data_IF_151799192758
#
_entry.id   IF_151799192758
#
_cell.length_a   1.000
_cell.length_b   1.000
_cell.length_c   1.000
_cell.angle_alpha   90.00
_cell.angle_beta   90.00
_cell.angle_gamma   90.00
#
_symmetry.space_group_name_H-M   'P 1'
#
loop_
_entity.id
_entity.type
_entity.pdbx_description
1 polymer ?
#
# COMPACT_ATOMS: atom_id res chain seq x y z
N UNK A 1 1.09 -11.30 2.86
CA UNK A 1 1.68 -10.26 3.29
C UNK A 1 0.67 -9.39 3.19
N UNK A 2 1.12 -8.24 4.63
CA UNK A 2 -0.20 -7.02 4.26
C UNK A 2 0.97 -5.70 4.86
N UNK A 3 1.17 -4.94 3.97
CA UNK A 3 1.53 -3.53 3.75
C UNK A 3 0.70 -2.19 3.99
N UNK A 4 1.07 -1.40 4.46
CA UNK A 4 0.61 0.28 4.39
C UNK A 4 0.25 0.64 5.48
N UNK A 5 -0.23 1.41 5.96
CA UNK A 5 -1.13 2.12 7.18
C UNK A 5 -1.95 1.86 8.11
N UNK A 6 -2.96 2.57 9.16
CA UNK A 6 -3.78 2.33 9.66
C UNK A 6 -4.28 1.65 9.81
N UNK A 7 -5.13 1.00 7.90
CA UNK A 7 -5.77 0.46 7.74
C UNK A 7 -4.86 -1.39 7.60
N UNK A 8 -4.00 -0.56 7.16
CA UNK A 8 -2.90 -2.20 6.91
C UNK A 8 -2.97 -2.81 8.67
N UNK A 9 -2.67 -1.77 9.28
CA UNK A 9 -2.76 -2.11 10.93
C UNK A 9 -3.67 -3.08 11.35
N UNK A 10 -4.93 -2.47 10.80
CA UNK A 10 -5.80 -3.02 11.91
C UNK A 10 -6.46 -4.50 10.92
N UNK A 11 -6.03 -4.53 9.40
CA UNK A 11 -6.13 -5.80 8.85
C UNK A 11 -5.62 -7.02 9.14
N UNK A 12 -4.08 -6.63 10.17
CA UNK A 12 -3.12 -7.51 10.29
C UNK A 12 -3.79 -8.20 11.39
N UNK A 13 -4.32 -7.32 12.53
CA UNK A 13 -4.94 -7.57 13.96
C UNK A 13 -5.95 -8.68 13.58
N UNK A 14 -6.72 -8.97 12.32
CA UNK A 14 -7.73 -9.67 12.01
C UNK A 14 -6.94 -11.38 11.59
N UNK A 15 -5.58 -10.82 10.55
CA UNK A 15 -4.67 -12.08 10.26
C UNK A 15 -3.13 -11.99 10.71
N UNK A 16 -3.19 -12.09 12.37
CA UNK A 16 -2.03 -12.06 12.49
C UNK A 16 -1.00 -13.15 11.86
N UNK A 17 -1.47 -14.26 11.51
CA UNK A 17 -0.58 -14.90 10.42
C UNK A 17 0.51 -15.13 9.65
N UNK A 18 -0.31 -13.25 9.31
CA UNK A 18 0.27 -13.00 7.76
C UNK A 18 1.35 -11.78 8.05
N UNK A 19 2.46 -12.09 7.60
CA UNK A 19 3.60 -11.02 7.82
C UNK A 19 3.31 -9.82 7.53
N UNK A 20 3.98 -8.55 8.11
CA UNK A 20 3.36 -7.05 7.75
C UNK A 20 3.96 -6.09 8.12
N UNK A 21 4.43 -5.08 6.94
CA UNK A 21 5.20 -3.97 6.97
C UNK A 21 4.06 -3.05 6.67
N UNK A 22 3.44 -2.29 8.20
CA UNK A 22 2.71 -1.15 8.18
C UNK A 22 2.85 -0.19 9.54
N UNK A 23 2.44 0.77 9.07
CA UNK A 23 2.39 2.13 10.22
C UNK A 23 1.45 2.69 10.50
N UNK A 24 0.71 3.02 11.34
CA UNK A 24 -0.31 4.20 11.17
C UNK A 24 0.06 5.23 10.98
N UNK A 25 -0.81 5.71 10.40
CA UNK A 25 -0.30 7.66 9.56
C UNK A 25 0.51 7.38 8.67
N UNK A 26 0.84 6.58 8.14
CA UNK A 26 2.06 6.48 7.45
C UNK A 26 1.84 6.93 6.00
N UNK A 27 2.29 8.33 5.39
CA UNK A 27 1.99 8.05 3.89
C UNK A 27 2.73 7.17 2.87
N UNK A 28 2.23 7.39 1.10
CA UNK A 28 3.08 6.67 0.34
C UNK A 28 4.71 6.78 0.25
N UNK A 29 4.74 7.96 0.36
CA UNK A 29 6.32 8.30 -0.11
C UNK A 29 7.33 8.00 1.77
N UNK A 30 6.73 8.28 2.73
CA UNK A 30 7.46 7.69 3.76
C UNK A 30 7.45 6.08 4.11
N UNK A 31 6.55 5.61 3.36
CA UNK A 31 6.05 3.62 3.68
C UNK A 31 7.51 3.36 2.72
N UNK A 32 7.72 4.20 1.18
CA UNK A 32 8.54 3.65 0.20
C UNK A 32 9.78 3.78 0.76
N UNK A 33 10.50 4.84 1.29
CA UNK A 33 11.23 5.20 2.02
C UNK A 33 11.48 4.07 3.60
N UNK A 34 11.02 4.23 4.28
CA UNK A 34 11.31 2.95 5.19
C UNK A 34 11.44 1.69 5.02
N UNK A 35 10.44 1.65 4.36
CA UNK A 35 10.70 -0.39 4.01
C UNK A 35 11.54 -0.24 2.85
N UNK A 36 12.00 0.38 2.33
CA UNK A 36 12.83 0.49 1.04
C UNK A 36 13.84 -0.80 0.87
N UNK A 37 14.15 -1.10 2.09
CA UNK A 37 15.05 -2.89 2.05
C UNK A 37 14.01 -3.74 2.11
N UNK A 38 13.09 -4.18 2.43
CA UNK A 38 12.10 -5.13 2.35
C UNK A 38 11.82 -5.73 1.06
N UNK A 39 11.78 -7.31 0.86
CA UNK A 39 11.59 -7.75 0.38
C UNK A 39 9.89 -8.07 -0.34
N UNK A 40 9.42 -7.47 -1.14
CA UNK A 40 8.05 -7.90 -1.61
C UNK A 40 7.25 -9.00 -1.99
N UNK A 41 7.88 -9.99 -1.40
CA UNK A 41 7.59 -11.44 -2.57
C UNK A 41 6.97 -12.58 -1.72
N UNK A 42 5.45 -12.77 -1.88
CA UNK A 42 4.68 -13.44 -1.37
C UNK A 42 3.50 -14.19 -2.13
N UNK A 43 2.65 -15.66 -1.95
CA UNK A 43 1.42 -15.63 -2.69
C UNK A 43 0.56 -14.89 -3.19
N UNK A 44 0.30 -13.74 -1.87
CA UNK A 44 -0.62 -12.47 -1.92
C UNK A 44 -0.30 -11.55 -1.01
N UNK A 45 -0.30 -10.55 -1.71
CA UNK A 45 -0.03 -9.32 -0.65
C UNK A 45 -1.27 -8.34 -1.07
N UNK A 46 -1.56 -7.52 0.59
CA UNK A 46 -2.56 -7.12 0.19
C UNK A 46 -1.90 -5.53 0.74
N UNK A 47 -2.27 -4.61 -0.11
CA UNK A 47 -1.61 -3.06 -0.57
C UNK A 47 -2.41 -1.93 0.07
N UNK A 48 -2.31 -1.11 1.28
CA UNK A 48 -3.70 -0.08 1.93
C UNK A 48 -2.85 0.93 1.85
N UNK A 49 -2.55 1.63 1.41
CA UNK A 49 -1.63 3.09 1.19
C UNK A 49 -2.80 4.47 0.00
N UNK A 50 -2.45 5.57 0.80
CA UNK A 50 -2.96 6.86 0.09
C UNK A 50 -3.68 7.36 0.85
N UNK A 51 -4.25 6.78 1.95
CA UNK A 51 -5.37 7.45 2.94
C UNK A 51 -5.14 8.84 3.62
N UNK A 52 -3.50 8.76 4.07
CA UNK A 52 -2.58 9.88 4.66
C UNK A 52 -1.68 10.68 3.42
N UNK A 53 -2.21 10.46 2.80
CA UNK A 53 -1.52 11.20 1.56
C UNK A 53 -2.03 12.71 1.57
N UNK A 54 -1.08 13.70 1.45
CA UNK A 54 -1.46 15.11 1.09
C UNK A 54 -1.62 15.35 -0.11
N UNK A 55 -2.31 16.81 -0.67
CA UNK A 55 -2.39 17.16 -1.90
C UNK A 55 -1.19 17.25 -2.79
N UNK A 56 0.01 17.86 -1.98
CA UNK A 56 1.46 17.41 -2.95
C UNK A 56 1.95 16.75 -3.06
N UNK A 57 1.60 15.49 -2.75
CA UNK A 57 2.10 14.29 -2.51
C UNK A 57 2.07 13.61 -4.17
N UNK A 58 2.96 13.09 -4.68
CA UNK A 58 3.06 12.33 -6.15
C UNK A 58 2.53 11.10 -5.91
N UNK A 59 1.20 10.81 -5.64
CA UNK A 59 0.64 9.44 -4.87
C UNK A 59 0.74 8.22 -5.83
N UNK A 60 0.46 8.74 -7.02
CA UNK A 60 0.54 7.94 -8.63
C UNK A 60 1.87 7.39 -8.67
N UNK A 61 2.79 8.39 -8.36
CA UNK A 61 4.12 7.54 -8.31
C UNK A 61 4.84 6.88 -7.38
N UNK A 62 4.34 7.05 -6.36
CA UNK A 62 4.98 6.70 -5.07
C UNK A 62 4.22 5.33 -5.00
N UNK A 63 2.64 4.72 -5.36
CA UNK A 63 2.03 3.84 -5.22
C UNK A 63 2.67 2.78 -6.62
N UNK A 64 2.92 3.39 -7.64
CA UNK A 64 3.84 2.90 -9.00
C UNK A 64 4.80 1.87 -8.47
N UNK A 65 5.94 2.81 -7.56
CA UNK A 65 7.23 2.67 -7.78
C UNK A 65 6.68 1.33 -6.39
N UNK A 66 5.97 1.48 -5.47
CA UNK A 66 5.51 0.41 -4.68
C UNK A 66 5.29 -1.19 -5.27
N UNK A 67 4.42 -0.81 -6.34
CA UNK A 67 3.57 -1.72 -6.71
C UNK A 67 4.54 -2.33 -7.94
N UNK A 68 5.99 -1.74 -8.56
CA UNK A 68 6.71 -2.62 -9.24
C UNK A 68 7.97 -3.56 -8.39
N UNK A 69 7.82 -3.02 -7.19
CA UNK A 69 8.56 -3.69 -6.19
C UNK A 69 8.03 -5.41 -5.96
N UNK A 70 6.50 -5.54 -6.02
CA UNK A 70 5.63 -6.38 -5.25
C UNK A 70 5.77 -7.50 -6.50
N UNK A 71 6.40 -8.85 -6.28
CA UNK A 71 6.48 -10.04 -6.92
C UNK A 71 5.74 -10.92 -5.78
N UNK A 72 4.34 -10.80 -6.71
CA UNK A 72 3.38 -11.67 -6.14
C UNK A 72 2.23 -12.57 -7.09
N UNK A 73 1.86 -13.26 -6.46
CA UNK A 73 0.89 -14.57 -7.72
C UNK A 73 -0.57 -13.73 -7.93
N UNK A 74 -0.88 -12.90 -6.26
CA UNK A 74 -2.20 -12.08 -5.85
C UNK A 74 -1.58 -10.58 -5.23
N UNK A 75 -2.42 -9.76 -5.86
CA UNK A 75 -2.55 -8.40 -5.49
C UNK A 75 -3.30 -7.83 -5.25
N UNK A 76 -4.01 -7.67 -3.78
CA UNK A 76 -5.06 -6.74 -3.42
C UNK A 76 -5.02 -5.39 -2.95
N UNK A 77 -5.99 -4.69 -3.12
CA UNK A 77 -5.57 -3.05 -2.79
C UNK A 77 -6.84 -2.84 -1.85
N UNK A 78 -6.62 -2.19 -0.74
CA UNK A 78 -7.55 -1.22 -0.16
C UNK A 78 -7.68 0.03 -0.46
N UNK A 79 -8.64 0.72 -0.67
CA UNK A 79 -9.00 1.90 -1.51
C UNK A 79 -9.03 2.78 -0.62
N UNK A 80 -8.42 4.17 -0.54
CA UNK A 80 -8.36 5.00 0.83
C UNK A 80 -9.95 5.57 0.34
N UNK A 81 -10.69 5.26 2.03
CA UNK A 81 -12.05 5.58 1.71
C UNK A 81 -12.49 7.06 1.56
N UNK A 82 -11.84 7.82 2.69
CA UNK A 82 -12.12 9.39 2.37
C UNK A 82 -11.48 10.37 1.46
N UNK A 83 -10.55 9.70 0.40
CA UNK A 83 -10.15 10.65 -0.48
C UNK A 83 -10.40 10.12 -1.80
N UNK A 84 -11.41 10.33 -2.27
CA UNK A 84 -11.53 9.32 -4.05
C UNK A 84 -10.81 9.78 -4.99
N UNK A 85 -10.27 10.76 -4.58
CA UNK A 85 -9.13 11.25 -5.69
C UNK A 85 -7.83 10.25 -6.06
N UNK A 86 -7.60 10.36 -4.30
CA UNK A 86 -6.27 9.50 -3.98
C UNK A 86 -6.42 7.74 -4.46
N UNK A 87 -8.18 7.53 -4.11
CA UNK A 87 -8.15 6.00 -4.69
C UNK A 87 -8.77 5.92 -5.91
N UNK A 88 -8.86 6.86 -6.63
CA UNK A 88 -9.00 7.27 -8.31
C UNK A 88 -7.36 6.82 -9.14
N UNK A 89 -6.22 7.59 -7.86
CA UNK A 89 -4.72 6.84 -8.70
C UNK A 89 -4.45 5.67 -8.09
N UNK A 90 -5.07 4.93 -6.85
CA UNK A 90 -4.56 3.60 -6.71
C UNK A 90 -5.41 2.80 -7.55
N UNK A 91 -6.74 2.73 -8.10
CA UNK A 91 -7.00 2.28 -9.37
C UNK A 91 -6.24 2.36 -10.50
N UNK A 92 -6.14 3.71 -10.25
CA UNK A 92 -5.02 3.35 -12.10
C UNK A 92 -3.83 2.28 -11.77
N UNK A 93 -3.25 2.57 -10.93
CA UNK A 93 -1.59 1.54 -10.57
C UNK A 93 -2.52 0.17 -10.98
N UNK A 94 -3.60 -0.39 -10.01
CA UNK A 94 -3.79 -1.34 -9.99
C UNK A 94 -4.70 -1.74 -11.36
N UNK A 95 -5.27 -1.14 -12.37
CA UNK A 95 -4.96 -1.52 -13.70
C UNK A 95 -4.26 -1.35 -15.00
N UNK A 96 -2.73 -0.90 -14.24
CA UNK A 96 -2.03 -1.13 -15.09
C UNK A 96 -0.91 -1.98 -15.13
N UNK A 97 -1.25 -3.02 -14.10
CA UNK A 97 -0.37 -4.58 -13.73
C UNK A 97 -1.97 -5.69 -13.51
#
# INVERSE_FOLDING_TARGET
>A
MIVGDSIAVGTHHFRPECVSYSQGGINSQDWNKKYKAIDLQAKTVIISLGSNDIKTLHTFNEIMALRQRVDAKNVMWILPANKPHKADLVRMVAKAF
#
